data_IF_041164994602
#
_entry.id   IF_041164994602
#
_cell.length_a   1.000
_cell.length_b   1.000
_cell.length_c   1.000
_cell.angle_alpha   90.00
_cell.angle_beta   90.00
_cell.angle_gamma   90.00
#
_symmetry.space_group_name_H-M   'P 1'
#
loop_
_entity.id
_entity.type
_entity.pdbx_description
1 polymer ?
#
# COMPACT_ATOMS: atom_id res chain seq x y z
N UNK A 1 18.02 6.58 -6.80
CA UNK A 1 18.87 6.56 -5.10
C UNK A 1 19.14 7.80 -4.20
N UNK A 2 18.39 8.03 -3.30
CA UNK A 2 19.09 9.44 -2.71
C UNK A 2 18.71 8.87 -1.28
N UNK A 3 19.69 10.17 -0.89
CA UNK A 3 19.59 9.91 1.30
C UNK A 3 18.84 11.09 1.59
N UNK A 4 17.64 10.20 2.38
CA UNK A 4 16.35 10.66 3.08
C UNK A 4 16.87 11.30 4.70
N UNK A 5 16.97 12.33 5.43
CA UNK A 5 17.72 12.66 6.73
C UNK A 5 16.90 11.40 7.59
N UNK A 6 16.07 11.16 7.43
CA UNK A 6 15.50 10.28 8.89
C UNK A 6 15.20 8.67 8.12
N UNK A 7 15.45 8.23 6.83
CA UNK A 7 15.48 7.19 6.84
C UNK A 7 16.45 6.29 5.86
N UNK A 8 17.69 7.48 5.20
CA UNK A 8 19.08 7.10 4.89
C UNK A 8 18.66 6.53 3.30
N UNK A 9 19.45 5.53 2.85
CA UNK A 9 19.31 6.05 1.24
C UNK A 9 17.65 5.40 1.30
N UNK A 10 16.76 5.63 -0.27
CA UNK A 10 15.83 4.98 -0.67
C UNK A 10 15.59 5.43 -1.62
N UNK A 11 15.00 4.97 -2.07
CA UNK A 11 14.47 4.57 -3.57
C UNK A 11 13.65 6.54 -4.03
N UNK A 12 13.78 6.63 -5.13
CA UNK A 12 12.87 8.09 -5.53
C UNK A 12 11.80 7.67 -6.41
N UNK A 13 10.94 8.13 -6.34
CA UNK A 13 9.97 7.79 -7.31
C UNK A 13 9.95 8.24 -8.44
N UNK A 14 10.19 9.05 -9.10
CA UNK A 14 10.53 9.67 -10.11
C UNK A 14 12.31 10.74 -9.98
N UNK A 15 12.58 10.43 -11.11
CA UNK A 15 13.76 11.44 -10.95
C UNK A 15 14.30 12.05 -12.14
N UNK A 16 14.27 13.56 -12.35
CA UNK A 16 14.56 14.03 -13.47
C UNK A 16 15.96 14.16 -14.21
N UNK A 17 17.12 13.20 -13.98
CA UNK A 17 18.42 12.87 -13.83
C UNK A 17 19.03 14.06 -13.67
N UNK A 18 18.63 15.24 -13.34
CA UNK A 18 19.52 16.29 -12.81
C UNK A 18 19.99 16.80 -11.44
N UNK A 19 19.59 15.79 -10.37
CA UNK A 19 19.73 15.72 -9.51
C UNK A 19 18.45 15.53 -8.42
N UNK A 20 17.18 16.71 -9.03
CA UNK A 20 16.28 16.35 -8.41
C UNK A 20 15.17 15.00 -8.32
N UNK A 21 14.85 14.66 -7.20
CA UNK A 21 14.16 13.44 -6.88
C UNK A 21 12.48 13.88 -6.39
N UNK A 22 11.38 13.18 -7.04
CA UNK A 22 10.42 13.15 -6.47
C UNK A 22 10.11 12.30 -5.35
N UNK A 23 9.69 12.10 -3.96
CA UNK A 23 10.26 11.53 -3.21
C UNK A 23 8.64 11.00 -2.13
N UNK A 24 7.77 10.18 -3.25
CA UNK A 24 6.63 9.73 -2.77
C UNK A 24 6.51 8.13 -2.95
N UNK A 25 4.99 7.75 -2.92
CA UNK A 25 4.92 6.52 -3.72
C UNK A 25 2.93 6.98 -4.44
N UNK A 26 2.72 6.10 -5.08
CA UNK A 26 1.21 5.99 -5.67
C UNK A 26 0.97 4.65 -5.38
N UNK A 27 -0.31 4.68 -5.25
CA UNK A 27 -1.26 3.23 -4.97
C UNK A 27 -1.33 2.36 -5.96
N UNK A 28 -0.84 2.56 -7.30
CA UNK A 28 -1.55 1.99 -8.81
C UNK A 28 0.24 1.25 -8.58
N UNK A 29 0.13 -0.61 -9.00
CA UNK A 29 0.91 -1.48 -9.69
C UNK A 29 1.30 -0.67 -10.67
N UNK A 30 2.71 -0.33 -11.20
CA UNK A 30 3.71 -0.68 -10.70
C UNK A 30 3.87 0.91 -9.56
N UNK A 31 4.33 0.40 -8.20
CA UNK A 31 4.99 1.40 -6.84
C UNK A 31 6.23 0.93 -6.68
N UNK A 32 6.66 1.60 -5.72
CA UNK A 32 7.70 1.47 -5.19
C UNK A 32 7.88 0.56 -4.17
N UNK A 33 6.25 0.13 -3.19
CA UNK A 33 6.03 -0.35 -2.43
C UNK A 33 5.58 -1.79 -3.00
N UNK A 34 5.44 -2.30 -4.06
CA UNK A 34 5.56 -3.13 -4.99
C UNK A 34 6.08 -3.74 -5.44
N UNK A 35 7.62 -3.27 -5.60
CA UNK A 35 8.63 -3.68 -6.33
C UNK A 35 9.13 -5.41 -5.96
N UNK A 36 8.89 -5.79 -4.70
CA UNK A 36 9.19 -6.90 -3.69
C UNK A 36 8.11 -7.99 -4.93
N UNK A 37 6.76 -7.49 -4.85
CA UNK A 37 5.80 -8.21 -5.15
C UNK A 37 6.22 -8.65 -6.79
N UNK A 38 6.75 -7.55 -7.61
CA UNK A 38 7.08 -7.83 -9.14
C UNK A 38 8.82 -8.62 -9.17
N UNK A 39 8.97 -9.00 -8.57
CA UNK A 39 10.32 -9.73 -8.32
C UNK A 39 11.27 -8.41 -8.52
N UNK A 40 11.26 -6.87 -8.85
CA UNK A 40 12.44 -6.05 -9.26
C UNK A 40 13.51 -6.20 -8.40
N UNK A 41 13.24 -5.89 -6.37
CA UNK A 41 14.19 -6.57 -5.45
C UNK A 41 13.18 -7.62 -4.69
N UNK A 42 14.63 -7.87 -3.91
CA UNK A 42 14.15 -8.50 -2.94
C UNK A 42 13.79 -7.87 -1.78
N UNK A 43 12.55 -8.52 -1.31
CA UNK A 43 11.94 -7.90 0.27
C UNK A 43 12.71 -7.81 1.23
N UNK A 44 14.26 -8.04 1.02
CA UNK A 44 14.82 -8.15 3.01
C UNK A 44 16.35 -6.77 1.70
N UNK A 45 15.48 -6.62 0.80
CA UNK A 45 17.14 -5.66 0.73
C UNK A 45 17.06 -4.32 1.91
N UNK A 46 17.56 -4.28 2.11
CA UNK A 46 18.19 -3.11 3.07
C UNK A 46 17.48 -1.74 2.15
N UNK A 47 17.58 -1.19 1.35
CA UNK A 47 17.73 -0.01 0.55
C UNK A 47 15.77 -0.10 0.12
N UNK A 48 15.49 -1.47 -0.10
CA UNK A 48 13.88 -1.53 -0.11
C UNK A 48 13.25 -1.37 0.90
N UNK A 49 13.68 -1.85 2.24
CA UNK A 49 12.97 -1.77 3.95
C UNK A 49 12.87 -0.25 4.44
N UNK A 50 14.13 0.67 3.80
CA UNK A 50 14.39 2.04 4.07
C UNK A 50 13.24 2.57 3.32
N UNK A 51 13.15 2.43 2.23
CA UNK A 51 12.17 3.05 1.38
C UNK A 51 10.73 2.74 1.52
N UNK A 52 10.40 1.38 2.10
CA UNK A 52 9.01 0.76 2.75
C UNK A 52 8.23 1.42 3.99
N UNK A 53 9.31 1.81 4.71
CA UNK A 53 9.26 2.70 6.07
C UNK A 53 9.15 4.19 6.22
N UNK A 54 9.46 4.79 4.51
CA UNK A 54 9.29 5.83 4.45
C UNK A 54 8.36 6.15 3.87
N UNK A 55 7.31 5.42 2.63
CA UNK A 55 6.72 5.22 2.19
C UNK A 55 5.26 5.14 3.10
N UNK A 56 5.26 4.51 3.88
CA UNK A 56 4.19 4.05 5.32
C UNK A 56 4.43 5.16 6.37
N UNK A 57 4.90 6.40 6.10
CA UNK A 57 4.76 7.51 7.19
C UNK A 57 4.26 8.77 6.62
N UNK A 58 4.13 9.39 7.30
CA UNK A 58 3.71 11.11 7.18
C UNK A 58 4.42 11.74 5.99
N UNK A 59 6.07 10.90 5.65
CA UNK A 59 6.46 11.84 5.17
C UNK A 59 6.32 11.49 3.68
N UNK A 60 5.53 10.63 3.50
CA UNK A 60 5.14 10.32 2.24
C UNK A 60 4.08 11.15 1.61
N UNK A 61 3.59 12.08 1.07
CA UNK A 61 2.57 13.09 1.00
C UNK A 61 1.40 12.66 0.46
N UNK A 62 1.13 11.64 -0.05
CA UNK A 62 0.04 10.73 -0.61
C UNK A 62 -0.06 9.02 0.95
N UNK A 63 0.42 9.19 2.05
CA UNK A 63 0.07 8.33 2.82
C UNK A 63 -1.14 9.34 4.00
N UNK A 64 -1.83 8.77 3.94
CA UNK A 64 -3.38 9.27 4.80
C UNK A 64 -3.23 7.97 6.18
N UNK A 65 -3.75 8.78 7.16
CA UNK A 65 -4.32 8.03 8.00
C UNK A 65 -5.54 8.90 9.01
N UNK A 66 -6.49 8.24 9.30
CA UNK A 66 -7.59 8.54 9.83
C UNK A 66 -8.11 7.63 10.31
N UNK A 67 -9.85 7.89 10.75
CA UNK A 67 -10.90 7.11 11.53
C UNK A 67 -11.29 5.62 11.12
N UNK A 68 -11.19 5.96 9.70
CA UNK A 68 -11.77 4.18 9.10
C UNK A 68 -10.47 3.57 9.00
N UNK A 69 -8.97 4.29 8.59
CA UNK A 69 -7.53 3.58 8.73
C UNK A 69 -6.82 3.96 7.67
N UNK A 70 -5.65 3.23 7.40
CA UNK A 70 -4.32 4.41 7.24
C UNK A 70 -3.95 3.48 5.72
N UNK A 71 -3.39 4.40 4.76
CA UNK A 71 -2.87 3.65 3.66
C UNK A 71 -2.48 4.82 2.61
N UNK A 72 -1.56 4.39 1.51
CA UNK A 72 -1.01 5.18 0.42
C UNK A 72 -2.10 5.61 -0.62
N UNK A 73 -2.43 6.48 -1.13
CA UNK A 73 -3.29 7.10 -1.82
C UNK A 73 -2.43 7.68 -3.35
N UNK A 74 -2.79 8.55 -4.09
CA UNK A 74 -2.44 9.47 -4.86
C UNK A 74 -3.32 10.45 -5.40
N UNK A 75 -2.43 11.39 -5.94
CA UNK A 75 -3.05 12.31 -6.95
C UNK A 75 -4.24 12.19 -7.39
N UNK A 76 -4.31 10.80 -7.79
CA UNK A 76 -5.63 10.51 -8.30
C UNK A 76 -7.14 11.18 -8.45
N UNK A 77 -7.31 10.17 -6.72
CA UNK A 77 -8.43 9.99 -6.01
C UNK A 77 -8.76 10.88 -5.13
N UNK A 78 -7.57 12.20 -5.08
CA UNK A 78 -7.51 13.59 -4.29
C UNK A 78 -6.79 13.21 -2.70
N UNK A 79 -6.83 14.08 -2.39
CA UNK A 79 -6.52 14.46 -0.64
C UNK A 79 -7.40 13.74 0.22
N UNK A 80 -6.81 12.94 0.76
CA UNK A 80 -7.39 12.10 1.98
C UNK A 80 -8.30 10.83 1.61
N UNK A 81 -7.99 10.32 0.75
CA UNK A 81 -8.64 8.81 -0.21
C UNK A 81 -7.33 7.99 -0.20
N UNK A 82 -7.45 6.98 0.22
CA UNK A 82 -6.75 5.54 0.61
C UNK A 82 -7.10 4.73 -0.06
N UNK A 83 -6.24 4.24 -1.19
CA UNK A 83 -6.61 2.94 -1.83
C UNK A 83 -6.39 1.53 -1.21
N UNK A 84 -7.32 0.74 -1.51
CA UNK A 84 -7.09 -0.79 -0.89
C UNK A 84 -6.01 -1.69 -1.71
N UNK A 85 -5.87 -0.77 -2.88
CA UNK A 85 -4.29 -2.09 -3.75
C UNK A 85 -3.39 -1.70 -2.76
N UNK A 86 -2.66 -0.23 -2.17
CA UNK A 86 -1.49 0.27 -1.78
C UNK A 86 -1.93 -0.84 0.12
N UNK A 87 -2.44 -1.34 0.42
CA UNK A 87 -2.51 -2.08 1.58
C UNK A 87 -3.06 -3.41 0.94
N UNK A 88 -3.51 -3.79 0.19
CA UNK A 88 -3.16 -5.50 -0.21
C UNK A 88 -1.39 -5.42 -0.27
N UNK A 89 -0.83 -4.24 -1.74
CA UNK A 89 0.29 -4.99 -2.07
C UNK A 89 1.56 -4.84 -0.47
N UNK A 90 0.90 -3.88 0.60
CA UNK A 90 1.58 -3.67 1.97
C UNK A 90 1.78 -5.28 2.70
N UNK A 91 0.55 -5.77 2.77
CA UNK A 91 0.23 -7.62 3.18
C UNK A 91 1.09 -8.32 2.24
N UNK A 92 0.76 -7.97 0.66
CA UNK A 92 1.97 -9.10 -0.32
C UNK A 92 3.23 -8.97 0.13
N UNK A 93 3.95 -7.89 0.42
CA UNK A 93 5.08 -7.85 0.77
C UNK A 93 5.75 -7.49 1.98
N UNK A 94 4.27 -7.58 3.27
CA UNK A 94 5.57 -8.26 4.67
C UNK A 94 5.89 -9.57 4.81
N UNK A 95 6.59 -9.98 6.07
CA UNK A 95 7.08 -10.95 6.33
C UNK A 95 6.65 -10.99 7.69
N UNK A 96 5.41 -9.75 8.39
CA UNK A 96 5.42 -10.13 9.81
C UNK A 96 3.76 -10.05 9.57
N UNK A 97 3.31 -11.34 10.40
CA UNK A 97 2.00 -11.68 10.69
C UNK A 97 1.28 -11.02 11.23
N UNK A 98 1.59 -10.22 12.14
CA UNK A 98 0.49 -8.81 12.54
C UNK A 98 0.58 -7.83 11.76
N UNK A 99 1.41 -7.54 10.89
CA UNK A 99 1.05 -6.84 9.38
C UNK A 99 -0.04 -7.15 8.30
N UNK A 100 0.20 -8.71 7.75
CA UNK A 100 -0.39 -9.37 7.53
C UNK A 100 -2.07 -9.42 7.63
N UNK A 101 -2.57 -9.86 9.19
CA UNK A 101 -3.56 -9.61 9.99
C UNK A 101 -4.20 -8.33 9.56
N UNK A 102 -3.54 -7.47 10.48
CA UNK A 102 -3.18 -6.00 9.92
C UNK A 102 -4.28 -5.45 8.58
N UNK A 103 -3.42 -5.89 8.04
CA UNK A 103 -4.33 -5.53 6.71
C UNK A 103 -5.20 -6.18 5.77
N UNK A 104 -5.37 -7.65 6.46
CA UNK A 104 -6.73 -8.53 5.89
C UNK A 104 -7.80 -7.76 6.83
N UNK A 105 -7.73 -7.50 8.47
CA UNK A 105 -8.70 -6.64 9.23
C UNK A 105 -8.97 -5.24 8.55
N UNK A 106 -7.89 -4.57 7.95
CA UNK A 106 -8.17 -3.37 7.47
C UNK A 106 -9.72 -3.38 6.24
N UNK A 107 -8.88 -4.14 5.27
CA UNK A 107 -9.44 -4.04 4.12
C UNK A 107 -11.07 -4.75 4.26
N UNK A 108 -11.22 -5.33 5.42
CA UNK A 108 -12.53 -6.25 5.74
C UNK A 108 -13.51 -4.96 6.38
N UNK A 109 -12.81 -4.24 6.88
CA UNK A 109 -13.33 -3.19 7.90
C UNK A 109 -13.57 -1.92 6.83
N UNK A 110 -12.95 -1.40 5.82
CA UNK A 110 -13.47 -0.73 4.56
C UNK A 110 -14.10 -0.79 3.23
N UNK A 111 -14.62 -1.82 3.26
CA UNK A 111 -14.97 -2.00 2.19
C UNK A 111 -16.78 -1.50 1.57
N UNK A 112 -17.20 -0.46 2.73
CA UNK A 112 -18.00 0.79 2.38
C UNK A 112 -19.39 -0.12 2.60
N UNK A 113 -19.39 -1.51 3.37
CA UNK A 113 -20.60 -2.45 3.08
C UNK A 113 -20.89 -3.21 1.93
N UNK A 114 -20.22 -2.78 0.89
CA UNK A 114 -20.04 -3.73 -0.56
C UNK A 114 -20.23 -5.03 -0.74
N UNK A 115 -18.87 -5.53 -0.01
CA UNK A 115 -18.48 -7.01 0.33
C UNK A 115 -17.31 -6.80 -0.93
N UNK A 116 -17.18 -5.62 -1.35
CA UNK A 116 -15.99 -5.15 -2.74
C UNK A 116 -14.96 -4.57 -2.57
N UNK A 117 -13.37 -5.04 -3.03
CA UNK A 117 -12.93 -3.47 -2.93
C UNK A 117 -12.58 -2.53 -3.76
N UNK A 118 -13.04 -1.27 -3.41
CA UNK A 118 -12.89 -0.27 -4.18
C UNK A 118 -12.14 0.59 -4.86
N UNK A 119 -11.93 1.18 -5.49
CA UNK A 119 -10.48 2.18 -6.22
C UNK A 119 -9.92 3.13 -4.75
N UNK A 120 -10.84 3.94 -4.09
CA UNK A 120 -10.57 4.48 -3.42
C UNK A 120 -11.46 4.48 -2.00
N UNK A 121 -11.13 4.84 -0.63
CA UNK A 121 -12.02 5.31 0.40
C UNK A 121 -11.98 6.07 1.22
N UNK A 122 -12.33 7.01 1.93
CA UNK A 122 -11.78 8.32 2.43
C UNK A 122 -10.80 7.48 4.37
N UNK A 123 -10.25 8.63 4.54
CA UNK A 123 -9.60 8.33 5.45
C UNK A 123 -10.28 7.98 6.86
N UNK A 124 -11.42 9.04 7.09
CA UNK A 124 -11.97 9.09 8.00
C UNK A 124 -13.90 8.21 7.98
N UNK A 125 -14.23 7.95 6.40
CA UNK A 125 -15.38 7.22 6.36
C UNK A 125 -15.04 6.44 4.85
N UNK A 126 -15.19 4.96 5.28
CA UNK A 126 -15.18 4.45 4.10
C UNK A 126 -16.41 4.02 3.30
N UNK A 127 -17.25 4.81 4.12
CA UNK A 127 -18.59 4.54 2.98
C UNK A 127 -18.57 5.71 1.68
N UNK A 128 -17.83 6.64 2.08
CA UNK A 128 -17.53 7.76 1.00
C UNK A 128 -15.80 7.01 0.28
N UNK A 129 -16.24 6.08 -0.85
CA UNK A 129 -15.45 5.32 -1.93
C UNK A 129 -15.69 5.62 -3.63
N UNK A 130 -14.88 5.36 -4.17
CA UNK A 130 -14.77 5.90 -5.90
C UNK A 130 -14.92 4.22 -6.18
N UNK A 131 -15.23 4.08 -7.51
CA UNK A 131 -15.16 3.08 -8.03
C UNK A 131 -16.23 1.83 -7.64
N UNK A 132 -17.51 1.71 -7.82
CA UNK A 132 -18.06 0.21 -7.52
C UNK A 132 -18.23 -0.94 -7.09
N UNK A 133 -17.23 -0.99 -8.45
CA UNK A 133 -16.93 -2.10 -9.07
C UNK A 133 -15.44 -1.78 -10.19
N UNK A 134 -14.74 -2.45 -9.09
CA UNK A 134 -12.78 -2.47 -9.36
C UNK A 134 -12.29 -3.70 -9.58
N UNK A 135 -12.28 -4.45 -10.48
CA UNK A 135 -11.98 -6.05 -10.98
C UNK A 135 -10.53 -6.43 -10.29
N UNK A 136 -9.87 -5.23 -10.61
CA UNK A 136 -8.32 -5.12 -10.56
C UNK A 136 -8.14 -5.46 -9.17
N UNK A 137 -8.78 -4.27 -8.03
CA UNK A 137 -8.48 -4.46 -6.42
C UNK A 137 -9.04 -5.83 -6.12
N UNK A 138 -10.01 -6.00 -6.76
CA UNK A 138 -10.62 -7.55 -6.33
C UNK A 138 -9.87 -8.58 -6.50
N UNK A 139 -8.96 -8.79 -7.85
CA UNK A 139 -8.73 -9.77 -8.31
C UNK A 139 -7.30 -9.94 -7.33
N UNK A 140 -6.60 -8.82 -6.87
CA UNK A 140 -5.10 -8.82 -6.23
C UNK A 140 -5.87 -9.20 -4.70
N UNK A 141 -6.97 -8.92 -4.13
CA UNK A 141 -7.26 -8.82 -2.90
C UNK A 141 -7.43 -10.21 -2.44
N UNK A 142 -7.89 -11.39 -3.43
CA UNK A 142 -8.13 -12.73 -3.81
C UNK A 142 -7.00 -13.35 -3.72
N UNK A 143 -5.45 -12.59 -4.64
CA UNK A 143 -4.36 -13.06 -4.18
C UNK A 143 -3.84 -12.90 -2.88
N UNK A 144 -3.72 -11.91 -2.12
CA UNK A 144 -3.48 -11.89 -0.94
C UNK A 144 -3.96 -12.81 -0.25
N UNK A 145 -5.66 -12.97 0.04
CA UNK A 145 -6.07 -14.26 0.59
C UNK A 145 -5.80 -15.46 0.26
N UNK A 146 -5.55 -15.95 -0.72
CA UNK A 146 -4.81 -17.33 -1.42
C UNK A 146 -3.72 -17.60 -0.53
N UNK A 147 -2.93 -16.56 -0.67
CA UNK A 147 -1.27 -16.16 -0.33
C UNK A 147 -1.47 -16.96 0.80
N UNK A 148 -2.12 -16.49 1.64
CA UNK A 148 -1.93 -16.14 3.14
C UNK A 148 -2.70 -17.53 3.37
N UNK A 149 -3.84 -18.19 2.92
CA UNK A 149 -4.17 -19.16 2.97
C UNK A 149 -3.01 -20.29 3.16
N UNK A 150 -2.24 -20.23 1.75
CA UNK A 150 -1.42 -21.42 1.63
C UNK A 150 0.11 -21.07 2.39
N UNK A 151 0.05 -20.23 3.02
CA UNK A 151 1.52 -19.84 4.03
C UNK A 151 1.69 -19.83 5.09
N UNK A 152 0.56 -18.80 5.55
CA UNK A 152 0.15 -18.04 6.78
C UNK A 152 -1.20 -18.43 7.40
N UNK A 153 -2.04 -19.74 7.47
CA UNK A 153 -3.19 -20.63 7.51
C UNK A 153 -3.90 -20.21 8.92
N UNK A 154 -2.86 -19.88 9.67
CA UNK A 154 -3.18 -19.35 10.96
C UNK A 154 -3.67 -17.83 11.21
N UNK A 155 -3.08 -17.06 10.40
CA UNK A 155 -3.94 -15.58 10.23
C UNK A 155 -5.30 -15.53 9.48
N UNK A 156 -5.85 -16.68 9.09
CA UNK A 156 -7.69 -16.76 8.59
C UNK A 156 -8.63 -17.73 8.90
N UNK A 157 -8.09 -17.93 10.32
CA UNK A 157 -8.89 -18.57 11.15
C UNK A 157 -9.96 -17.95 12.14
#
# INVERSE_FOLDING_TARGET
>A
VTTHPSFGKIYAYESNGYGSFNLMDDANVPSLLAMPYLGAVKQTDPLYINTRKFLLSGYNPFYFKGKAGEGIGGPHAGIDMIWPLSIIIRGLTSNNDAEIKHCLALLQKTHGDTGFMHEAFHKDDAKKFTRKWFAWANTIFGELVLKTYRERKHLIK
#
